data_IF_483390638105
#
_entry.id   IF_483390638105
#
_cell.length_a   1.000
_cell.length_b   1.000
_cell.length_c   1.000
_cell.angle_alpha   90.00
_cell.angle_beta   90.00
_cell.angle_gamma   90.00
#
_symmetry.space_group_name_H-M   'P 1'
#
loop_
_entity.id
_entity.type
_entity.pdbx_description
1 polymer ?
#
# COMPACT_ATOMS: atom_id res chain seq x y z
N UNK A 1 -14.40 -7.83 -10.88
CA UNK A 1 -12.96 -7.50 -11.29
C UNK A 1 -13.05 -5.97 -11.17
N UNK A 2 -11.65 -5.94 -10.64
CA UNK A 2 -11.37 -4.26 -10.83
C UNK A 2 -10.16 -3.59 -11.63
N UNK A 3 -9.29 -4.58 -12.21
CA UNK A 3 -8.40 -4.39 -13.36
C UNK A 3 -7.99 -3.36 -12.35
N UNK A 4 -7.80 -3.39 -11.22
CA UNK A 4 -6.27 -2.53 -10.75
C UNK A 4 -5.25 -2.92 -9.87
N UNK A 5 -4.49 -2.57 -10.25
CA UNK A 5 -2.82 -2.94 -9.61
C UNK A 5 -2.51 -2.43 -8.26
N UNK A 6 -2.05 -3.57 -7.42
CA UNK A 6 -1.25 -3.13 -5.93
C UNK A 6 -0.16 -3.62 -6.20
N UNK A 7 1.20 -2.28 -5.84
CA UNK A 7 2.45 -2.73 -5.26
C UNK A 7 2.52 -2.96 -3.98
N UNK A 8 3.11 -4.05 -3.48
CA UNK A 8 3.53 -4.55 -1.84
C UNK A 8 4.96 -4.61 -2.32
N UNK A 9 5.11 -3.78 -0.97
CA UNK A 9 6.96 -3.33 -0.72
C UNK A 9 6.80 -3.78 0.59
N UNK A 10 7.75 -4.75 1.08
CA UNK A 10 7.89 -5.47 2.48
C UNK A 10 8.84 -6.88 2.22
N UNK A 11 8.91 -6.36 3.34
CA UNK A 11 10.38 -7.80 3.53
C UNK A 11 9.70 -8.87 4.14
N UNK A 12 8.64 -9.20 4.73
CA UNK A 12 8.32 -10.28 5.03
C UNK A 12 7.82 -11.46 4.10
N UNK A 13 8.07 -12.36 3.93
CA UNK A 13 7.75 -13.36 2.35
C UNK A 13 5.99 -13.77 2.65
N UNK A 14 6.11 -14.46 4.25
CA UNK A 14 5.04 -14.97 4.19
C UNK A 14 3.79 -13.70 4.54
N UNK A 15 3.74 -12.36 4.99
CA UNK A 15 2.83 -11.75 4.50
C UNK A 15 2.59 -11.04 3.17
N UNK A 16 3.87 -11.08 2.24
CA UNK A 16 3.55 -10.54 0.80
C UNK A 16 2.77 -11.82 0.17
N UNK A 17 2.92 -13.14 0.89
CA UNK A 17 2.48 -14.15 0.18
C UNK A 17 1.11 -14.53 0.13
N UNK A 18 0.26 -13.94 1.52
CA UNK A 18 -0.63 -14.02 1.98
C UNK A 18 -1.45 -12.94 1.68
N UNK A 19 -0.84 -11.71 1.81
CA UNK A 19 -1.77 -10.36 1.30
C UNK A 19 -1.84 -11.22 -0.33
N UNK A 20 -1.07 -10.96 -0.49
CA UNK A 20 -1.47 -10.85 -2.38
C UNK A 20 -2.33 -12.01 -3.08
N UNK A 21 -2.20 -13.51 -2.25
CA UNK A 21 -3.39 -13.99 -2.30
C UNK A 21 -4.94 -13.62 -2.25
N UNK A 22 -4.98 -13.02 -0.76
CA UNK A 22 -5.99 -11.70 -0.65
C UNK A 22 -6.40 -10.87 -1.25
N UNK A 23 -5.68 -10.25 -1.58
CA UNK A 23 -5.82 -9.05 -2.94
C UNK A 23 -6.33 -9.50 -3.99
N UNK A 24 -5.43 -10.64 -4.51
CA UNK A 24 -6.03 -10.94 -5.82
C UNK A 24 -7.15 -11.56 -5.88
N UNK A 25 -7.81 -12.27 -4.81
CA UNK A 25 -8.88 -12.48 -4.30
C UNK A 25 -9.96 -11.95 -4.69
N UNK A 26 -9.63 -10.58 -4.39
CA UNK A 26 -10.93 -9.26 -4.16
C UNK A 26 -10.86 -8.70 -5.78
N UNK A 27 -9.98 -9.27 -6.82
CA UNK A 27 -10.02 -8.81 -7.72
C UNK A 27 -9.05 -8.15 -8.09
N UNK A 28 -7.62 -8.01 -7.29
CA UNK A 28 -6.49 -7.01 -7.82
C UNK A 28 -5.67 -7.66 -8.45
N UNK A 29 -5.19 -7.23 -9.54
CA UNK A 29 -3.47 -7.27 -9.45
C UNK A 29 -2.48 -6.93 -8.79
N UNK A 30 -1.70 -7.54 -8.72
CA UNK A 30 -0.64 -7.53 -7.64
C UNK A 30 0.98 -7.58 -7.64
N UNK A 31 1.80 -7.41 -7.78
CA UNK A 31 3.18 -7.38 -8.00
C UNK A 31 3.83 -6.82 -6.31
N UNK A 32 4.87 -7.81 -6.23
CA UNK A 32 5.46 -7.66 -5.01
C UNK A 32 7.14 -7.28 -4.80
N UNK A 33 7.76 -6.96 -4.45
CA UNK A 33 8.78 -6.09 -3.37
C UNK A 33 9.34 -6.57 -2.44
N UNK A 34 10.47 -6.69 -2.48
CA UNK A 34 11.00 -7.02 -1.19
C UNK A 34 11.84 -6.12 -0.27
N UNK A 35 12.02 -4.92 -1.22
CA UNK A 35 12.86 -3.90 -0.83
C UNK A 35 12.52 -2.83 -1.17
N UNK A 36 13.15 -1.56 -0.72
CA UNK A 36 12.97 0.13 -1.80
C UNK A 36 13.02 0.18 -2.79
N UNK A 37 14.37 -0.04 -3.21
CA UNK A 37 14.45 -0.51 -4.48
C UNK A 37 14.39 -1.08 -5.62
N UNK A 38 13.93 -2.17 -5.26
CA UNK A 38 13.12 -3.11 -6.12
C UNK A 38 11.52 -2.62 -6.47
N UNK A 39 11.32 -2.17 -4.67
CA UNK A 39 9.58 -1.08 -5.18
C UNK A 39 9.76 -0.21 -6.23
N UNK A 40 10.98 0.50 -5.84
CA UNK A 40 10.85 1.68 -6.38
C UNK A 40 11.18 1.20 -8.65
N UNK A 41 11.93 0.54 -8.33
CA UNK A 41 11.78 -0.20 -9.91
C UNK A 41 10.23 -0.69 -10.54
N UNK A 42 9.86 -1.45 -9.94
CA UNK A 42 8.71 -2.39 -10.02
C UNK A 42 7.59 -1.27 -10.30
N UNK A 43 7.41 -0.27 -9.44
CA UNK A 43 6.09 0.88 -9.59
C UNK A 43 6.65 1.73 -11.29
N UNK A 44 8.49 1.77 -11.46
CA UNK A 44 8.09 2.80 -12.23
C UNK A 44 7.65 1.82 -13.92
N UNK A 45 8.10 0.18 -13.84
CA UNK A 45 7.72 -0.54 -14.90
C UNK A 45 6.50 -0.92 -14.85
N UNK A 46 5.66 -0.99 -13.69
CA UNK A 46 4.46 -1.74 -13.51
C UNK A 46 3.23 -0.34 -13.31
N UNK A 47 3.57 0.44 -13.19
CA UNK A 47 2.42 1.61 -12.94
C UNK A 47 1.25 1.32 -12.45
N UNK A 48 1.71 0.57 -10.60
CA UNK A 48 0.37 0.38 -10.09
C UNK A 48 -0.67 1.77 -9.17
N UNK A 49 -1.91 1.33 -9.30
CA UNK A 49 -2.75 2.16 -8.79
C UNK A 49 -2.61 2.56 -7.52
N UNK A 50 -1.78 1.78 -6.46
CA UNK A 50 -1.93 1.80 -5.60
C UNK A 50 -0.48 1.60 -4.80
N UNK A 51 0.32 1.64 -4.27
CA UNK A 51 1.51 0.81 -3.11
C UNK A 51 1.19 0.58 -1.22
N UNK A 52 1.42 -0.39 -1.01
CA UNK A 52 1.25 -0.73 0.38
C UNK A 52 2.80 -1.10 1.17
N UNK A 53 3.32 -0.44 1.27
CA UNK A 53 4.64 0.07 1.97
C UNK A 53 4.76 -0.04 3.64
N UNK A 54 5.84 -0.77 3.56
CA UNK A 54 6.10 -1.40 4.90
C UNK A 54 7.53 -0.08 5.38
N UNK A 55 7.83 0.51 6.53
CA UNK A 55 8.23 1.22 6.81
C UNK A 55 9.93 0.44 7.43
N UNK A 56 9.61 -0.69 7.89
CA UNK A 56 10.14 -1.25 8.86
C UNK A 56 11.37 -2.41 8.25
N UNK A 57 11.68 -2.07 6.84
CA UNK A 57 12.56 -2.94 6.47
C UNK A 57 13.74 -2.74 6.65
N UNK A 58 14.47 -3.73 6.61
CA UNK A 58 16.18 -4.25 6.52
C UNK A 58 17.12 -3.25 5.30
N UNK A 59 17.68 -2.87 6.08
CA UNK A 59 18.69 -1.87 5.33
C UNK A 59 18.50 -0.33 4.47
N UNK A 60 17.46 -0.37 4.21
CA UNK A 60 16.43 1.01 4.27
C UNK A 60 14.93 1.44 4.37
N UNK A 61 15.15 2.73 4.95
CA UNK A 61 14.18 3.29 5.70
C UNK A 61 12.86 3.19 4.63
N UNK A 62 11.77 2.87 5.32
CA UNK A 62 10.31 2.86 4.29
C UNK A 62 10.22 4.62 4.10
N UNK A 63 10.59 5.22 5.38
CA UNK A 63 10.34 6.81 4.74
C UNK A 63 10.88 7.45 3.68
N UNK A 64 12.22 6.49 3.80
CA UNK A 64 13.41 7.66 2.55
C UNK A 64 12.55 6.90 0.88
N UNK A 65 12.05 5.78 1.17
CA UNK A 65 11.06 4.98 -0.02
C UNK A 65 9.83 6.13 -0.35
N UNK A 66 9.01 6.13 0.29
CA UNK A 66 8.22 7.53 0.43
C UNK A 66 8.58 8.85 -0.54
N UNK A 67 10.05 9.36 0.28
CA UNK A 67 10.71 10.33 -0.26
C UNK A 67 10.62 9.90 -1.64
N UNK A 68 11.59 9.42 -1.74
CA UNK A 68 11.70 8.92 -3.56
C UNK A 68 10.52 8.95 -4.08
N UNK A 69 9.49 8.61 -4.09
CA UNK A 69 8.28 8.25 -4.84
C UNK A 69 7.98 9.84 -5.09
N UNK A 70 8.23 10.42 -3.71
CA UNK A 70 7.45 12.06 -4.07
C UNK A 70 7.80 12.92 -4.90
N UNK A 71 9.37 12.56 -5.30
CA UNK A 71 10.53 12.75 -6.30
C UNK A 71 10.35 13.25 -7.70
N UNK A 72 9.72 12.02 -7.82
CA UNK A 72 9.64 11.41 -9.05
C UNK A 72 8.55 11.57 -9.73
N UNK A 73 8.19 12.00 -11.30
CA UNK A 73 7.21 12.89 -11.41
C UNK A 73 6.01 11.49 -11.38
N UNK A 74 6.37 10.48 -12.47
CA UNK A 74 5.70 9.32 -12.72
C UNK A 74 4.97 8.57 -11.50
N UNK A 75 5.43 8.80 -10.57
CA UNK A 75 5.59 8.06 -9.33
C UNK A 75 4.53 8.94 -7.88
N UNK A 76 5.02 10.33 -8.13
CA UNK A 76 4.26 11.08 -7.40
C UNK A 76 2.93 11.22 -6.92
N UNK A 77 1.83 10.68 -7.84
CA UNK A 77 0.29 10.68 -7.99
C UNK A 77 0.18 9.03 -7.55
N UNK A 78 0.83 8.30 -7.35
CA UNK A 78 0.34 7.01 -6.82
C UNK A 78 -0.11 7.43 -5.40
N UNK A 79 -0.99 7.31 -5.23
CA UNK A 79 -1.17 6.83 -3.23
C UNK A 79 -0.44 5.53 -2.78
N UNK A 80 -0.15 6.24 -1.62
CA UNK A 80 0.37 4.70 -0.59
C UNK A 80 -0.08 4.73 0.86
N UNK A 81 -0.47 3.71 1.13
CA UNK A 81 -0.75 3.07 2.42
C UNK A 81 0.22 2.32 2.34
N UNK A 82 0.64 3.05 4.14
CA UNK A 82 1.77 2.31 4.77
C UNK A 82 0.93 1.53 5.73
N UNK A 83 1.56 0.01 5.77
CA UNK A 83 0.89 -1.20 6.21
C UNK A 83 2.65 -1.89 7.07
N UNK A 84 2.79 -1.45 8.24
CA UNK A 84 4.07 -1.59 9.18
C UNK A 84 3.61 -1.74 10.68
N UNK A 85 4.68 -3.20 11.15
CA UNK A 85 4.58 -3.13 12.63
C UNK A 85 5.00 -2.02 13.47
N UNK A 86 5.50 -1.21 13.08
CA UNK A 86 5.73 0.53 13.73
C UNK A 86 4.52 0.72 14.36
N UNK A 87 4.70 1.39 15.66
CA UNK A 87 3.63 1.92 16.69
C UNK A 87 3.43 3.71 15.62
N UNK A 88 1.91 3.72 15.70
CA UNK A 88 1.44 5.13 15.22
C UNK A 88 2.24 6.31 16.17
N UNK A 89 2.20 5.76 17.18
CA UNK A 89 2.54 7.31 18.31
C UNK A 89 3.71 8.33 17.28
N UNK A 90 4.59 7.43 17.17
CA UNK A 90 6.08 7.65 16.54
C UNK A 90 5.85 7.72 15.18
N UNK A 91 5.19 7.38 14.63
CA UNK A 91 5.50 7.05 13.11
C UNK A 91 4.06 7.81 11.82
N UNK A 92 2.89 7.51 12.76
CA UNK A 92 1.53 8.14 12.00
C UNK A 92 1.97 9.08 11.11
N UNK A 93 2.01 10.37 12.12
CA UNK A 93 2.08 11.50 11.73
C UNK A 93 3.18 11.98 10.75
N UNK A 94 4.19 11.06 10.81
CA UNK A 94 5.75 11.52 9.57
C UNK A 94 4.54 10.71 8.71
N UNK A 95 4.50 9.51 8.83
CA UNK A 95 3.96 9.00 7.49
C UNK A 95 3.02 10.00 6.60
N UNK A 96 2.15 10.08 7.56
CA UNK A 96 0.76 10.87 6.67
C UNK A 96 1.65 12.65 6.42
N UNK A 97 2.26 13.10 7.22
CA UNK A 97 2.87 14.27 6.38
C UNK A 97 4.04 14.01 5.49
N UNK A 98 4.57 12.94 5.22
CA UNK A 98 5.31 12.60 4.53
C UNK A 98 4.47 12.03 2.77
N UNK A 99 3.57 12.21 2.89
CA UNK A 99 2.54 11.49 1.65
C UNK A 99 1.71 10.53 1.81
N UNK A 100 1.92 9.65 2.60
CA UNK A 100 1.10 8.34 2.94
C UNK A 100 -0.27 8.81 2.78
N UNK A 101 -1.35 7.93 2.38
CA UNK A 101 -2.94 8.55 2.36
C UNK A 101 -3.37 8.17 3.21
N UNK A 102 -2.28 6.87 4.00
CA UNK A 102 -3.27 5.76 5.35
C UNK A 102 -1.77 5.48 5.99
N UNK A 103 -2.33 5.12 6.99
CA UNK A 103 -1.43 4.15 7.93
C UNK A 103 -2.25 2.69 8.63
N UNK A 104 -1.86 2.20 8.72
CA UNK A 104 -2.13 0.36 9.50
C UNK A 104 -0.99 0.23 10.36
N UNK A 105 -1.14 -0.16 11.45
CA UNK A 105 -0.18 -1.06 12.34
C UNK A 105 -0.53 -2.44 12.05
N UNK A 106 0.52 -3.55 11.48
CA UNK A 106 -0.17 -5.08 11.60
C UNK A 106 0.00 -5.30 12.81
N UNK A 107 -0.88 -6.48 13.32
CA UNK A 107 -1.54 -6.79 12.66
C UNK A 107 -2.50 -5.99 12.42
N UNK A 108 -3.55 -5.78 11.18
CA UNK A 108 -4.95 -5.05 11.04
C UNK A 108 -5.70 -5.99 10.41
N UNK A 109 -7.10 -5.30 10.95
CA UNK A 109 -8.64 -5.71 10.29
C UNK A 109 -8.22 -5.79 8.91
N UNK A 110 -8.83 -7.11 8.45
CA UNK A 110 -8.72 -6.77 6.99
C UNK A 110 -9.85 -6.14 6.30
N UNK A 111 -10.98 -5.93 6.97
CA UNK A 111 -12.26 -5.21 6.69
C UNK A 111 -11.60 -3.59 6.78
N UNK A 112 -11.37 -3.29 7.79
CA UNK A 112 -10.76 -1.77 8.07
C UNK A 112 -9.46 -1.69 6.27
N UNK A 113 -8.63 -2.55 6.11
CA UNK A 113 -7.86 -2.48 5.67
C UNK A 113 -8.01 -2.13 4.00
N UNK A 114 -8.65 -3.37 3.51
CA UNK A 114 -9.40 -3.73 2.33
C UNK A 114 -10.56 -2.39 2.29
N UNK A 115 -11.30 -1.82 2.99
CA UNK A 115 -11.81 -0.34 2.78
C UNK A 115 -11.46 0.87 2.51
N UNK A 116 -9.79 1.20 3.23
CA UNK A 116 -8.83 1.94 2.72
C UNK A 116 -8.42 2.05 1.35
N UNK A 117 -8.14 0.56 0.74
CA UNK A 117 -7.28 0.32 -0.36
C UNK A 117 -8.91 0.97 -1.23
N UNK A 118 -10.04 0.22 -1.22
CA UNK A 118 -11.14 0.93 -1.66
C UNK A 118 -11.58 2.26 -1.94
N UNK A 119 -11.72 2.74 -0.90
CA UNK A 119 -11.99 3.95 -1.15
C UNK A 119 -10.73 5.03 -1.20
N UNK A 120 -9.12 4.53 -1.28
CA UNK A 120 -8.25 5.26 -2.22
C UNK A 120 -8.60 5.41 -3.41
N UNK A 121 -9.07 3.68 -4.33
CA UNK A 121 -8.45 3.62 -5.31
C UNK A 121 -10.19 4.17 -5.95
N UNK A 122 -10.72 4.66 -5.35
CA UNK A 122 -12.04 5.39 -5.88
C UNK A 122 -13.26 4.70 -5.95
N UNK A 123 -13.19 3.43 -5.65
CA UNK A 123 -14.06 2.37 -5.89
C UNK A 123 -15.74 2.56 -4.70
N UNK A 124 -16.69 2.51 -5.59
CA UNK A 124 -17.83 2.57 -4.93
C UNK A 124 -18.38 1.96 -3.70
N UNK A 125 -18.02 0.21 -3.68
CA UNK A 125 -18.16 -1.05 -2.83
C UNK A 125 -19.41 -0.36 -1.97
N UNK A 126 -18.73 0.42 -1.04
CA UNK A 126 -19.66 0.66 0.36
C UNK A 126 -20.40 1.03 0.40
N UNK A 127 -20.60 2.48 -0.65
CA UNK A 127 -21.94 3.12 -0.91
C UNK A 127 -22.93 2.17 -1.88
N UNK A 128 -22.46 1.08 -3.04
CA UNK A 128 -23.36 0.31 -3.48
C UNK A 128 -24.01 -0.87 -2.37
N UNK A 129 -23.06 -0.97 -1.67
CA UNK A 129 -23.78 -1.63 -0.53
C UNK A 129 -24.60 -1.12 0.17
N UNK A 130 -24.96 0.24 0.55
CA UNK A 130 -25.34 0.72 1.54
C UNK A 130 -26.84 1.54 0.43
N UNK A 131 -26.59 1.31 -0.53
CA UNK A 131 -27.88 1.71 -1.31
C UNK A 131 -28.79 0.65 -1.78
N UNK A 132 -28.42 -0.48 -1.16
CA UNK A 132 -28.96 -1.72 -1.10
C UNK A 132 -29.85 -2.43 -0.56
N UNK A 133 -29.61 -1.50 1.06
CA UNK A 133 -29.94 -1.90 1.51
C UNK A 133 -31.25 -1.11 2.00
#
# INVERSE_FOLDING_TARGET
MTGKKILIIDDDRHLLLGLAARLKGSGYEVVCAKDGTAGITLARQEGPDLVILDLGMPGEDGFRVLERMREVACLSAIPVIVLTARAPADNEKRALDSGAVAFFQKPTSNHQFLSAIRQTLGETIALSTFLRT
#
